data_IF_399647904559
#
_entry.id   IF_399647904559
#
_cell.length_a   1.000
_cell.length_b   1.000
_cell.length_c   1.000
_cell.angle_alpha   90.00
_cell.angle_beta   90.00
_cell.angle_gamma   90.00
#
_symmetry.space_group_name_H-M   'P 1'
#
loop_
_entity.id
_entity.type
_entity.pdbx_description
1 polymer ?
#
# COMPACT_ATOMS: atom_id res chain seq x y z
N UNK A 1 24.76 28.32 6.03
CA UNK A 1 23.14 28.09 5.36
C UNK A 1 23.48 26.83 4.43
N UNK A 2 22.26 25.95 4.70
CA UNK A 2 22.21 24.57 3.39
C UNK A 2 21.34 25.33 2.42
N UNK A 3 21.82 25.18 0.89
CA UNK A 3 20.98 25.42 -0.19
C UNK A 3 19.87 25.20 0.05
N UNK A 4 18.28 25.62 -0.81
CA UNK A 4 17.05 25.39 -0.60
C UNK A 4 17.17 23.83 -1.34
N UNK A 5 17.99 23.59 -2.33
CA UNK A 5 17.87 22.44 -3.20
C UNK A 5 18.51 21.21 -2.29
N UNK A 6 19.12 20.99 -1.31
CA UNK A 6 19.45 19.90 -0.17
C UNK A 6 18.63 19.64 0.58
N UNK A 7 17.29 21.19 0.91
CA UNK A 7 16.28 20.77 1.71
C UNK A 7 15.56 20.45 0.99
N UNK A 8 15.37 20.61 -0.02
CA UNK A 8 14.12 19.95 -1.16
C UNK A 8 14.15 18.29 -1.15
N UNK A 9 15.83 17.90 -1.14
CA UNK A 9 16.23 16.58 -1.76
C UNK A 9 16.07 16.10 -0.20
N UNK A 10 16.08 16.68 0.52
CA UNK A 10 15.65 15.62 2.14
C UNK A 10 14.56 15.68 1.89
N UNK A 11 13.94 16.44 1.94
CA UNK A 11 12.11 16.27 1.72
C UNK A 11 12.10 14.82 0.83
N UNK A 12 12.49 15.28 -0.51
CA UNK A 12 12.10 14.05 -1.12
C UNK A 12 12.64 12.56 -0.70
N UNK A 13 13.56 12.61 -0.15
CA UNK A 13 13.79 11.17 0.31
C UNK A 13 13.21 11.06 1.63
N UNK A 14 13.05 12.09 2.95
CA UNK A 14 11.81 11.32 3.79
C UNK A 14 10.81 10.82 3.31
N UNK A 15 9.98 11.53 2.21
CA UNK A 15 8.85 10.81 1.89
C UNK A 15 8.58 9.59 1.02
N UNK A 16 10.50 9.84 -0.39
CA UNK A 16 10.05 8.59 -0.42
C UNK A 16 10.28 7.04 0.57
N UNK A 17 10.89 7.79 1.21
CA UNK A 17 11.23 6.62 2.46
C UNK A 17 10.30 5.66 3.20
N UNK A 18 8.80 7.36 3.57
CA UNK A 18 7.92 6.82 3.93
C UNK A 18 7.25 5.72 3.31
N UNK A 19 6.80 6.24 2.09
CA UNK A 19 5.83 5.34 0.95
C UNK A 19 6.24 4.24 0.80
N UNK A 20 8.07 3.76 0.90
CA UNK A 20 8.44 2.59 1.44
C UNK A 20 8.73 1.76 2.34
N UNK A 21 7.77 2.34 3.48
CA UNK A 21 7.74 1.55 4.62
C UNK A 21 7.44 0.70 4.90
N UNK A 22 6.40 0.38 4.39
CA UNK A 22 5.29 -0.93 4.39
C UNK A 22 4.44 -1.27 5.43
N UNK A 23 4.14 -0.05 5.67
CA UNK A 23 3.22 0.33 7.37
C UNK A 23 1.55 0.51 6.27
N UNK A 24 1.83 1.62 5.51
CA UNK A 24 0.48 1.80 4.83
C UNK A 24 0.18 2.88 5.26
N UNK A 25 0.84 3.60 6.38
CA UNK A 25 0.67 4.78 7.10
C UNK A 25 0.93 5.60 6.39
N UNK A 26 0.22 7.14 6.64
CA UNK A 26 0.60 8.57 5.98
C UNK A 26 -0.21 8.92 6.33
N UNK A 27 0.65 10.26 7.59
CA UNK A 27 -0.14 11.09 8.08
C UNK A 27 0.27 12.42 7.22
N UNK A 28 -1.10 12.84 6.36
CA UNK A 28 -1.24 14.46 6.19
C UNK A 28 -0.34 15.52 6.81
N UNK A 29 -0.54 15.37 8.51
CA UNK A 29 -0.34 16.66 8.82
C UNK A 29 1.29 16.75 9.32
N UNK A 30 1.96 15.68 9.20
CA UNK A 30 3.63 15.39 9.31
C UNK A 30 4.32 16.08 7.50
N UNK A 31 3.72 15.34 6.76
CA UNK A 31 4.15 15.50 5.31
C UNK A 31 3.70 16.29 4.71
N UNK A 32 2.94 17.49 5.20
CA UNK A 32 2.56 18.73 4.28
C UNK A 32 2.74 19.95 5.61
N UNK A 33 2.87 19.50 7.23
CA UNK A 33 2.85 20.77 7.78
C UNK A 33 4.37 20.37 8.32
N UNK A 34 4.68 19.59 9.31
CA UNK A 34 5.26 19.35 10.20
C UNK A 34 7.00 19.24 9.26
N UNK A 35 6.93 18.77 8.35
CA UNK A 35 8.38 17.99 7.32
C UNK A 35 8.95 19.45 6.79
N UNK A 36 8.06 20.01 6.04
CA UNK A 36 8.11 21.22 4.86
C UNK A 36 8.68 22.04 6.10
N UNK A 37 7.61 22.71 7.33
CA UNK A 37 8.09 24.20 8.15
C UNK A 37 9.56 23.66 9.03
N UNK A 38 10.08 22.26 9.53
CA UNK A 38 11.09 21.87 9.57
C UNK A 38 12.27 22.54 8.91
N UNK A 39 11.80 21.95 7.36
CA UNK A 39 12.93 22.30 6.27
C UNK A 39 12.79 23.45 5.59
N UNK A 40 11.89 24.35 6.39
CA UNK A 40 11.63 25.61 5.83
C UNK A 40 11.14 25.58 4.24
N UNK A 41 10.58 24.50 3.91
CA UNK A 41 9.82 24.90 2.72
C UNK A 41 8.54 25.44 2.51
N UNK A 42 8.34 25.75 1.46
CA UNK A 42 6.83 26.59 1.10
C UNK A 42 6.04 25.39 0.51
N UNK A 43 4.76 25.12 1.89
CA UNK A 43 3.74 24.23 2.00
C UNK A 43 3.38 23.55 0.35
N UNK A 44 3.12 24.98 -0.74
CA UNK A 44 2.76 24.57 -1.85
C UNK A 44 3.84 23.81 -2.98
N UNK A 45 4.90 24.26 -2.41
CA UNK A 45 5.93 22.91 -3.43
C UNK A 45 5.88 21.47 -2.75
N UNK A 46 5.73 21.99 -1.44
CA UNK A 46 6.04 20.27 -0.45
C UNK A 46 4.61 19.31 -0.96
N UNK A 47 3.27 19.75 -1.40
CA UNK A 47 2.31 19.34 -1.82
C UNK A 47 2.55 18.93 -3.22
N UNK A 48 3.26 19.63 -3.93
CA UNK A 48 3.44 19.34 -5.66
C UNK A 48 4.47 18.44 -5.42
N UNK A 49 5.81 17.78 -4.45
CA UNK A 49 6.23 17.39 -4.58
C UNK A 49 5.85 15.91 -3.99
N UNK A 50 5.19 15.67 -3.13
CA UNK A 50 4.60 14.41 -2.52
C UNK A 50 3.67 14.25 -4.02
N UNK A 51 2.60 14.55 -4.51
CA UNK A 51 1.67 14.37 -5.41
C UNK A 51 2.78 14.04 -6.75
N UNK A 52 3.80 14.18 -7.15
CA UNK A 52 4.48 13.61 -7.85
C UNK A 52 5.00 12.35 -7.74
N UNK A 53 5.40 12.26 -6.63
CA UNK A 53 6.13 11.51 -5.43
C UNK A 53 5.17 10.28 -5.29
N UNK A 54 3.78 10.33 -5.12
CA UNK A 54 2.86 9.69 -4.81
C UNK A 54 2.58 8.82 -5.64
N UNK A 55 2.10 9.78 -7.17
CA UNK A 55 2.00 8.81 -8.63
C UNK A 55 3.30 8.29 -8.79
N UNK A 56 4.40 8.53 -9.12
CA UNK A 56 5.30 7.69 -9.74
C UNK A 56 5.37 6.42 -8.72
N UNK A 57 4.96 6.12 -6.92
CA UNK A 57 5.26 5.16 -6.61
C UNK A 57 4.27 4.44 -6.77
N UNK A 58 3.23 5.06 -6.76
CA UNK A 58 1.85 4.08 -6.88
C UNK A 58 1.98 3.07 -8.13
N UNK A 59 2.03 3.54 -9.24
CA UNK A 59 2.12 2.34 -10.15
C UNK A 59 3.54 1.32 -9.91
N UNK A 60 4.51 2.05 -9.21
CA UNK A 60 5.71 1.32 -9.04
C UNK A 60 5.64 0.16 -8.04
N UNK A 61 4.88 0.53 -7.00
CA UNK A 61 4.47 -0.31 -5.74
C UNK A 61 3.75 -1.44 -6.55
N UNK A 62 2.59 -1.62 -7.19
CA UNK A 62 2.03 -2.24 -7.98
C UNK A 62 3.13 -3.34 -8.55
N UNK A 63 4.14 -2.20 -9.81
CA UNK A 63 5.22 -3.55 -10.05
C UNK A 63 5.66 -4.05 -9.08
N UNK A 64 5.83 -3.41 -8.06
CA UNK A 64 6.83 -4.63 -7.19
C UNK A 64 5.98 -5.76 -6.10
N UNK A 65 4.69 -5.36 -6.16
CA UNK A 65 4.25 -5.95 -5.89
C UNK A 65 3.99 -7.17 -6.17
N UNK A 66 3.70 -7.39 -7.75
CA UNK A 66 3.56 -8.30 -8.58
C UNK A 66 4.56 -9.22 -8.84
N UNK A 67 5.98 -8.65 -8.98
CA UNK A 67 7.40 -9.19 -8.97
C UNK A 67 7.59 -10.28 -7.72
N UNK A 68 7.35 -9.66 -6.51
CA UNK A 68 7.31 -10.22 -5.33
C UNK A 68 6.01 -11.11 -5.29
N UNK A 69 4.65 -11.41 -5.72
CA UNK A 69 4.02 -12.29 -5.76
C UNK A 69 4.78 -13.35 -6.88
N UNK A 70 4.85 -13.15 -8.04
CA UNK A 70 5.66 -14.28 -8.63
C UNK A 70 6.88 -14.46 -8.20
N UNK A 71 7.74 -14.49 -6.99
CA UNK A 71 8.56 -14.61 -6.61
C UNK A 71 8.51 -15.40 -5.04
N UNK A 72 6.90 -15.87 -4.94
CA UNK A 72 5.86 -16.22 -3.83
C UNK A 72 6.44 -15.67 -2.39
N UNK A 73 6.67 -14.42 -3.09
CA UNK A 73 7.23 -13.61 -1.53
C UNK A 73 5.90 -12.89 -0.76
N UNK A 74 5.19 -13.83 -0.02
CA UNK A 74 3.66 -13.32 0.85
C UNK A 74 4.19 -11.59 1.46
N UNK A 75 5.04 -11.81 2.36
CA UNK A 75 5.38 -10.74 3.19
C UNK A 75 5.79 -9.51 2.67
N UNK A 76 6.60 -9.53 1.30
CA UNK A 76 6.46 -9.18 0.63
C UNK A 76 5.40 -8.00 -0.18
N UNK A 77 5.12 -9.02 -0.81
CA UNK A 77 3.41 -8.39 -1.24
C UNK A 77 2.61 -7.50 -0.60
N UNK A 78 2.48 -8.20 0.81
CA UNK A 78 1.77 -6.98 1.73
C UNK A 78 2.37 -6.18 2.18
N UNK A 79 3.62 -5.53 2.39
CA UNK A 79 4.45 -4.81 2.50
C UNK A 79 4.12 -3.22 1.66
N UNK A 80 4.39 -4.38 0.01
CA UNK A 80 4.01 -3.39 -1.12
C UNK A 80 2.65 -3.05 -1.57
N UNK A 81 1.56 -3.73 -1.11
CA UNK A 81 0.52 -3.00 -1.14
C UNK A 81 0.17 -2.13 0.24
N UNK A 82 1.18 -2.07 1.21
CA UNK A 82 0.71 -1.36 2.16
C UNK A 82 1.17 -0.03 1.70
N UNK A 83 2.39 0.04 1.10
CA UNK A 83 2.91 1.10 0.30
C UNK A 83 1.87 1.93 -0.13
N UNK A 84 1.47 1.27 -1.40
CA UNK A 84 0.43 1.47 -2.35
C UNK A 84 -1.07 2.31 -1.86
N UNK A 85 -1.56 1.62 -0.75
CA UNK A 85 -2.07 2.46 -0.08
C UNK A 85 -1.62 3.89 0.73
N UNK A 86 -0.48 3.57 1.10
CA UNK A 86 0.09 5.35 1.60
C UNK A 86 0.16 5.88 0.69
N UNK A 87 0.39 5.45 -0.79
CA UNK A 87 0.45 6.46 -2.08
C UNK A 87 -0.82 6.90 -2.28
N UNK A 88 -1.72 6.23 -2.43
CA UNK A 88 -3.16 6.38 -2.77
C UNK A 88 -4.02 7.31 -1.38
N UNK A 89 -3.30 7.51 -0.10
CA UNK A 89 -4.42 8.26 0.90
C UNK A 89 -3.40 9.95 0.67
N UNK A 90 -2.29 9.96 0.19
CA UNK A 90 -1.68 10.87 -1.13
C UNK A 90 -2.07 11.25 -1.83
N UNK A 91 -2.60 10.59 -2.94
CA UNK A 91 -3.35 11.09 -4.21
C UNK A 91 -4.18 9.97 -4.16
N UNK A 92 -5.34 10.77 -4.10
CA UNK A 92 -6.65 9.64 -4.14
C UNK A 92 -6.78 8.80 -6.02
N UNK A 93 -6.17 8.12 -6.17
CA UNK A 93 -6.07 7.52 -7.50
C UNK A 93 -7.34 5.94 -8.33
N UNK A 94 -7.55 6.31 -9.43
CA UNK A 94 -8.10 5.95 -10.33
C UNK A 94 -8.04 4.12 -10.15
N UNK A 95 -8.73 3.14 -10.80
CA UNK A 95 -8.51 1.95 -10.44
C UNK A 95 -7.20 1.77 -11.22
N UNK A 96 -5.98 0.70 -10.60
CA UNK A 96 -5.09 0.63 -11.72
C UNK A 96 -5.64 -0.56 -12.27
N UNK A 97 -4.77 -0.44 -13.56
CA UNK A 97 -4.92 -1.45 -15.40
C UNK A 97 -3.79 -1.79 -14.81
N UNK A 98 -3.58 -3.25 -14.93
CA UNK A 98 -3.12 -4.26 -15.23
C UNK A 98 -3.33 -5.16 -16.00
N UNK A 99 -2.35 -6.01 -16.76
CA UNK A 99 -2.34 -6.31 -18.08
C UNK A 99 -3.13 -7.93 -17.72
N UNK A 100 -2.58 -8.76 -16.79
CA UNK A 100 -3.20 -9.64 -15.91
C UNK A 100 -4.17 -9.94 -14.72
N UNK A 101 -5.59 -9.64 -15.33
CA UNK A 101 -6.55 -9.21 -13.95
C UNK A 101 -6.15 -10.97 -12.93
N UNK A 102 -5.58 -11.63 -12.97
CA UNK A 102 -5.50 -12.54 -12.15
C UNK A 102 -4.70 -12.63 -11.11
N UNK A 103 -3.36 -11.60 -11.48
CA UNK A 103 -2.27 -11.40 -10.69
C UNK A 103 -3.10 -10.12 -9.44
N UNK A 104 -4.09 -9.30 -10.03
CA UNK A 104 -4.89 -8.72 -8.95
C UNK A 104 -5.44 -9.27 -8.12
N UNK A 105 -6.52 -10.71 -8.42
CA UNK A 105 -7.18 -11.37 -7.67
C UNK A 105 -6.34 -11.79 -6.44
N UNK A 106 -5.17 -12.53 -6.87
CA UNK A 106 -4.00 -13.31 -6.23
C UNK A 106 -3.49 -12.58 -5.17
N UNK A 107 -2.91 -11.44 -5.81
CA UNK A 107 -2.54 -9.69 -4.48
C UNK A 107 -3.76 -10.11 -3.60
N UNK A 108 -4.33 -9.72 -3.84
CA UNK A 108 -5.80 -9.05 -2.50
C UNK A 108 -6.20 -10.54 -1.77
N UNK A 109 -5.84 -11.87 -2.47
CA UNK A 109 -6.49 -13.17 -1.89
C UNK A 109 -5.28 -13.16 -0.71
N UNK A 110 -3.93 -12.89 -0.91
CA UNK A 110 -2.77 -12.78 0.03
C UNK A 110 -3.08 -11.11 1.16
N UNK A 111 -2.93 -10.41 0.58
CA UNK A 111 -3.64 -9.24 1.49
C UNK A 111 -4.71 -9.70 2.35
N UNK A 112 -5.54 -10.07 2.46
CA UNK A 112 -6.78 -10.84 2.97
C UNK A 112 -6.72 -11.25 3.99
N UNK A 113 -5.65 -12.72 3.68
CA UNK A 113 -5.17 -13.60 4.28
C UNK A 113 -4.27 -12.74 5.46
N UNK A 114 -3.85 -12.07 5.23
CA UNK A 114 -3.00 -10.90 6.20
C UNK A 114 -3.88 -10.60 7.21
N UNK A 115 -5.22 -10.88 7.45
CA UNK A 115 -6.24 -9.85 8.68
C UNK A 115 -5.81 -8.29 8.30
N UNK A 116 -5.50 -7.68 7.42
CA UNK A 116 -6.03 -6.36 7.41
C UNK A 116 -6.92 -5.58 8.17
N UNK A 117 -6.77 -4.19 8.09
CA UNK A 117 -7.99 -3.47 8.69
C UNK A 117 -9.47 -3.55 7.86
N UNK A 118 -10.54 -3.17 8.09
CA UNK A 118 -11.33 -3.44 6.68
C UNK A 118 -11.58 -2.20 5.70
N UNK A 119 -11.03 -1.01 6.49
CA UNK A 119 -10.98 0.06 5.52
C UNK A 119 -9.67 -0.23 4.48
N UNK A 120 -8.58 -0.43 4.87
CA UNK A 120 -7.48 -0.81 3.89
C UNK A 120 -8.14 -1.91 2.58
N UNK A 121 -8.77 -2.71 3.13
CA UNK A 121 -9.68 -3.91 2.28
C UNK A 121 -10.55 -3.34 1.05
N UNK A 122 -11.60 -2.54 1.40
CA UNK A 122 -12.37 -1.73 0.60
C UNK A 122 -11.51 -1.00 -0.27
N UNK A 123 -10.75 -0.01 0.22
CA UNK A 123 -9.83 0.86 -0.64
C UNK A 123 -8.90 0.13 -1.63
N UNK A 124 -7.98 -1.15 -0.74
CA UNK A 124 -7.36 -1.74 -1.98
C UNK A 124 -8.68 -2.65 -2.99
N UNK A 125 -9.58 -3.37 -2.82
CA UNK A 125 -10.31 -3.40 -3.56
C UNK A 125 -10.79 -2.73 -4.81
N UNK A 126 -11.20 -1.37 -4.74
CA UNK A 126 -11.25 -0.56 -5.35
C UNK A 126 -10.05 -0.24 -6.58
N UNK A 127 -8.84 0.21 -5.66
CA UNK A 127 -7.67 0.50 -6.14
C UNK A 127 -7.76 -0.75 -7.33
N UNK A 128 -7.82 -2.41 -7.03
CA UNK A 128 -7.54 -3.41 -7.98
C UNK A 128 -8.85 -3.45 -8.96
N UNK A 129 -9.63 -2.59 -8.75
CA UNK A 129 -10.68 -2.96 -9.48
C UNK A 129 -11.64 -4.21 -9.66
N UNK A 130 -11.49 -4.64 -8.60
CA UNK A 130 -12.16 -6.74 -7.97
C UNK A 130 -13.60 -6.06 -7.71
N UNK A 131 -14.15 -6.91 -8.53
CA UNK A 131 -15.73 -7.17 -8.71
C UNK A 131 -16.24 -7.40 -7.06
N UNK A 132 -17.31 -7.45 -6.59
CA UNK A 132 -17.99 -8.05 -5.24
C UNK A 132 -17.83 -9.88 -5.64
N UNK A 133 -18.12 -9.84 -6.44
CA UNK A 133 -18.32 -11.16 -6.89
C UNK A 133 -17.21 -12.13 -6.63
N UNK A 134 -15.89 -11.58 -6.88
CA UNK A 134 -14.97 -12.33 -6.99
C UNK A 134 -14.12 -11.81 -5.82
N UNK A 135 -14.09 -10.98 -4.66
CA UNK A 135 -14.09 -10.53 -3.43
C UNK A 135 -15.12 -12.18 -2.33
N UNK A 136 -16.34 -12.46 -2.64
CA UNK A 136 -17.35 -12.99 -2.45
C UNK A 136 -16.47 -14.54 -2.80
N UNK A 137 -15.83 -14.85 -3.91
CA UNK A 137 -15.31 -15.95 -4.19
C UNK A 137 -14.06 -16.46 -3.44
N UNK A 138 -13.14 -15.27 -3.11
CA UNK A 138 -11.87 -15.45 -2.48
C UNK A 138 -12.31 -16.01 -1.31
N UNK A 139 -13.17 -14.56 -0.65
CA UNK A 139 -13.53 -14.90 0.92
C UNK A 139 -14.27 -16.48 1.36
N UNK A 140 -15.08 -16.94 0.30
CA UNK A 140 -15.79 -18.11 0.74
C UNK A 140 -14.67 -19.70 0.21
N UNK A 141 -13.59 -18.93 -0.82
CA UNK A 141 -12.41 -20.24 -0.39
C UNK A 141 -11.43 -19.73 0.82
N UNK A 142 -11.66 -18.76 0.99
CA UNK A 142 -10.10 -18.54 2.20
C UNK A 142 -11.19 -18.96 3.39
N UNK A 143 -11.88 -18.98 3.84
CA UNK A 143 -13.16 -19.84 4.40
C UNK A 143 -13.39 -21.12 4.68
N UNK A 144 -13.20 -21.63 3.38
CA UNK A 144 -12.91 -22.90 3.37
C UNK A 144 -11.78 -23.63 3.84
N UNK A 145 -10.70 -23.00 3.77
CA UNK A 145 -9.37 -23.32 4.28
C UNK A 145 -9.25 -23.49 5.72
N UNK A 146 -10.52 -23.27 6.32
CA UNK A 146 -10.65 -23.47 8.20
C UNK A 146 -11.48 -24.42 8.25
N UNK A 147 -11.63 -26.06 8.00
CA UNK A 147 -12.46 -26.45 8.79
C UNK A 147 -11.97 -26.34 10.16
N UNK A 148 -12.81 -25.77 11.09
CA UNK A 148 -12.77 -25.76 12.75
C UNK A 148 -11.48 -26.59 13.27
N UNK A 149 -10.31 -25.97 13.89
CA UNK A 149 -9.66 -26.44 14.82
C UNK A 149 -11.25 -27.05 16.01
N UNK A 150 -11.08 -28.27 15.69
CA UNK A 150 -11.53 -29.28 17.07
C UNK A 150 -10.55 -29.53 17.54
N UNK A 151 -10.61 -29.17 19.09
CA UNK A 151 -9.55 -29.21 20.07
C UNK A 151 -9.26 -31.00 20.05
N UNK A 152 -7.98 -30.93 19.63
CA UNK A 152 -7.41 -32.25 20.26
C UNK A 152 -6.25 -32.01 21.53
N UNK A 153 -7.56 -32.16 22.76
CA UNK A 153 -6.82 -32.62 23.91
C UNK A 153 -5.62 -33.45 24.00
N UNK A 154 -4.27 -32.58 24.09
CA UNK A 154 -3.55 -33.48 24.59
C UNK A 154 -3.28 -33.99 26.10
N UNK A 155 -4.21 -35.21 25.92
CA UNK A 155 -3.72 -35.52 27.52
C UNK A 155 -2.37 -36.31 27.90
N UNK A 156 -1.78 -35.89 28.78
CA UNK A 156 -0.04 -36.32 29.43
C UNK A 156 0.00 -37.55 29.37
#
# INVERSE_FOLDING_TARGET
MISESLRENLFKKTIDEMFSSGTGEFDEEEVYEKIPADLNIKAEKARVVVHELAKSRLSNSLIQAVALLRQRKRQGVVSSLNDLLACDKAVPSEPLSWEVPEELVDLFAIYLKSDPAPEKLSRLQYLLGISDSAVAAIREMGDRVLPAGAEEEFAF
#
